data_IF_974786771975
#
_entry.id   IF_974786771975
#
_cell.length_a   1.000
_cell.length_b   1.000
_cell.length_c   1.000
_cell.angle_alpha   90.00
_cell.angle_beta   90.00
_cell.angle_gamma   90.00
#
_symmetry.space_group_name_H-M   'P 1'
#
loop_
_entity.id
_entity.type
_entity.pdbx_description
1 polymer ?
#
# COMPACT_ATOMS: atom_id res chain seq x y z
N UNK A 1 -16.55 -21.04 -16.95
CA UNK A 1 -17.15 -19.63 -17.19
C UNK A 1 -17.47 -18.66 -18.22
N UNK A 2 -16.47 -19.16 -19.21
CA UNK A 2 -16.86 -18.87 -20.82
C UNK A 2 -17.39 -19.80 -21.70
N UNK A 3 -18.82 -19.43 -21.54
CA UNK A 3 -19.64 -20.91 -21.83
C UNK A 3 -21.76 -20.53 -21.92
N UNK A 4 -22.01 -19.44 -21.29
CA UNK A 4 -23.48 -19.05 -21.05
C UNK A 4 -23.87 -18.47 -22.38
N UNK A 5 -24.86 -19.15 -22.72
CA UNK A 5 -25.93 -18.31 -23.53
C UNK A 5 -25.64 -16.80 -23.59
N UNK A 6 -25.88 -16.44 -24.69
CA UNK A 6 -26.00 -14.82 -24.98
C UNK A 6 -26.66 -14.18 -24.00
N UNK A 7 -27.88 -14.85 -23.95
CA UNK A 7 -29.02 -14.10 -23.22
C UNK A 7 -28.62 -14.22 -21.88
N UNK A 8 -27.91 -14.79 -21.43
CA UNK A 8 -27.36 -14.97 -20.10
C UNK A 8 -26.16 -13.84 -19.49
N UNK A 9 -24.92 -13.92 -20.69
CA UNK A 9 -24.20 -12.59 -20.47
C UNK A 9 -25.08 -11.40 -20.24
N UNK A 10 -26.08 -11.18 -21.45
CA UNK A 10 -26.65 -10.01 -21.33
C UNK A 10 -27.62 -9.61 -19.73
N UNK A 11 -27.82 -11.10 -19.66
CA UNK A 11 -28.44 -10.38 -17.94
C UNK A 11 -27.92 -10.11 -17.07
N UNK A 12 -26.47 -10.78 -16.60
CA UNK A 12 -25.80 -10.77 -15.91
C UNK A 12 -25.09 -9.43 -16.07
N UNK A 13 -24.63 -8.79 -17.50
CA UNK A 13 -24.49 -7.34 -17.93
C UNK A 13 -25.22 -6.45 -16.96
N UNK A 14 -26.37 -6.40 -17.60
CA UNK A 14 -27.68 -6.02 -16.77
C UNK A 14 -27.42 -5.36 -15.08
N UNK A 15 -27.58 -6.36 -14.81
CA UNK A 15 -28.02 -6.88 -13.31
C UNK A 15 -26.58 -6.02 -12.90
N UNK A 16 -25.28 -6.59 -13.34
CA UNK A 16 -24.12 -6.07 -12.90
C UNK A 16 -24.23 -4.18 -12.80
N UNK A 17 -24.68 -3.74 -14.37
CA UNK A 17 -24.80 -2.46 -14.31
C UNK A 17 -25.43 -1.81 -13.44
N UNK A 18 -26.86 -2.62 -12.87
CA UNK A 18 -27.70 -1.64 -12.20
C UNK A 18 -27.32 -1.68 -10.84
N UNK A 19 -26.27 -2.60 -10.33
CA UNK A 19 -25.63 -2.34 -9.05
C UNK A 19 -24.65 -1.54 -8.73
N UNK A 20 -24.13 -1.13 -9.86
CA UNK A 20 -22.84 -0.10 -10.12
C UNK A 20 -23.89 1.30 -10.18
N UNK A 21 -25.04 1.37 -10.81
CA UNK A 21 -25.39 2.74 -10.64
C UNK A 21 -25.88 2.87 -9.18
N UNK A 22 -27.00 1.51 -8.53
CA UNK A 22 -27.25 1.93 -6.99
C UNK A 22 -26.26 2.57 -5.96
N UNK A 23 -25.01 1.65 -6.37
CA UNK A 23 -24.07 2.53 -5.32
C UNK A 23 -23.90 3.82 -5.92
N UNK A 24 -23.55 4.05 -7.04
CA UNK A 24 -22.75 5.01 -7.27
C UNK A 24 -23.93 6.12 -7.02
N UNK A 25 -24.91 6.19 -6.99
CA UNK A 25 -26.40 7.21 -5.90
C UNK A 25 -26.32 7.26 -4.83
N UNK A 26 -26.16 6.04 -4.34
CA UNK A 26 -25.75 5.66 -2.67
C UNK A 26 -25.04 6.29 -1.61
N UNK A 27 -23.36 5.80 -2.51
CA UNK A 27 -22.10 6.20 -1.45
C UNK A 27 -21.46 7.63 -2.58
N UNK A 28 -22.35 8.52 -3.33
CA UNK A 28 -21.91 9.37 -3.98
C UNK A 28 -20.19 9.01 -5.17
N UNK A 29 -19.97 7.96 -4.67
CA UNK A 29 -18.80 7.27 -5.97
C UNK A 29 -18.66 7.14 -6.84
N UNK A 30 -17.98 7.50 -8.09
CA UNK A 30 -17.93 7.24 -9.32
C UNK A 30 -17.77 5.61 -9.77
N UNK A 31 -18.93 5.14 -10.42
CA UNK A 31 -19.03 4.16 -11.56
C UNK A 31 -18.07 3.20 -11.45
N UNK A 32 -16.70 3.75 -12.15
CA UNK A 32 -15.59 3.00 -11.73
C UNK A 32 -14.68 2.41 -10.17
N UNK A 33 -15.06 3.41 -9.42
CA UNK A 33 -14.95 2.90 -7.99
C UNK A 33 -16.15 1.98 -7.50
N UNK A 34 -17.20 2.42 -7.82
CA UNK A 34 -18.11 1.19 -7.24
C UNK A 34 -17.61 -0.29 -8.08
N UNK A 35 -17.68 -0.47 -9.42
CA UNK A 35 -17.09 -1.43 -9.98
C UNK A 35 -15.80 -2.29 -9.44
N UNK A 36 -15.11 -1.44 -9.12
CA UNK A 36 -13.52 -1.83 -7.98
C UNK A 36 -13.96 -2.57 -6.70
N UNK A 37 -14.99 -2.29 -5.87
CA UNK A 37 -15.58 -2.82 -4.72
C UNK A 37 -16.32 -4.10 -5.06
N UNK A 38 -16.97 -3.96 -6.51
CA UNK A 38 -17.42 -5.37 -6.27
C UNK A 38 -16.42 -6.46 -6.74
N UNK A 39 -14.99 -5.68 -7.77
CA UNK A 39 -14.05 -6.53 -7.62
C UNK A 39 -13.17 -7.18 -6.87
N UNK A 40 -13.78 -6.54 -5.41
CA UNK A 40 -12.70 -6.42 -4.36
C UNK A 40 -11.52 -5.79 -4.03
N UNK A 41 -10.82 -4.85 -5.03
CA UNK A 41 -10.11 -3.66 -5.51
C UNK A 41 -9.77 -3.19 -4.06
N UNK A 42 -8.43 -2.80 -3.49
CA UNK A 42 -8.53 -2.05 -2.49
C UNK A 42 -8.71 -0.34 -3.07
N UNK A 43 -9.14 0.35 -1.75
CA UNK A 43 -9.66 1.88 -1.76
C UNK A 43 -8.26 2.59 -2.07
N UNK A 44 -7.13 2.04 -2.06
CA UNK A 44 -5.42 2.63 -1.49
C UNK A 44 -5.05 2.29 -2.59
N UNK A 45 -4.79 3.03 -3.69
CA UNK A 45 -3.18 2.61 -4.35
C UNK A 45 -2.26 3.37 -3.85
N UNK A 46 -0.90 2.40 -3.01
CA UNK A 46 0.12 2.66 -2.96
C UNK A 46 1.11 1.60 -3.59
N UNK A 47 1.90 2.32 -4.72
CA UNK A 47 3.49 1.77 -5.43
C UNK A 47 4.30 1.38 -4.34
N UNK A 48 4.65 2.46 -3.15
CA UNK A 48 5.67 2.06 -2.16
C UNK A 48 4.75 2.21 -0.89
N UNK A 49 4.74 1.55 -0.07
CA UNK A 49 4.84 1.41 1.27
C UNK A 49 6.02 2.36 2.29
N UNK A 50 5.48 3.85 2.69
CA UNK A 50 6.48 4.36 3.41
C UNK A 50 6.69 3.44 4.90
N UNK A 51 7.72 3.45 5.37
CA UNK A 51 7.88 2.96 6.68
C UNK A 51 7.93 4.55 7.51
N UNK A 52 7.67 4.27 8.99
CA UNK A 52 8.11 5.45 9.72
C UNK A 52 9.71 5.41 10.15
N UNK A 53 10.46 6.51 9.65
CA UNK A 53 11.66 6.22 9.87
C UNK A 53 11.84 7.47 10.82
N UNK A 54 12.66 6.82 12.19
CA UNK A 54 13.27 7.91 13.06
C UNK A 54 14.43 8.25 12.91
N UNK A 55 14.82 9.57 12.51
CA UNK A 55 16.00 10.05 12.17
C UNK A 55 16.84 9.86 13.37
N UNK A 56 16.12 10.59 14.63
CA UNK A 56 17.26 10.32 15.43
C UNK A 56 17.42 9.20 16.28
N UNK A 57 16.86 8.31 16.27
CA UNK A 57 17.50 6.96 16.60
C UNK A 57 18.50 6.14 15.71
N UNK A 58 18.05 6.56 14.42
CA UNK A 58 19.02 6.10 13.58
C UNK A 58 20.64 6.85 13.55
N UNK A 59 20.38 8.29 13.71
CA UNK A 59 21.57 8.43 13.76
C UNK A 59 22.34 8.46 15.34
N UNK A 60 21.42 8.01 16.33
CA UNK A 60 21.91 7.67 17.28
C UNK A 60 22.87 5.97 17.58
N UNK A 61 22.09 5.36 16.97
CA UNK A 61 22.75 3.92 16.36
C UNK A 61 24.05 4.26 15.73
N UNK A 62 24.28 5.08 14.89
CA UNK A 62 25.31 4.88 13.59
C UNK A 62 26.13 5.72 14.70
N UNK A 63 26.08 6.60 15.58
CA UNK A 63 27.06 7.20 16.37
C UNK A 63 27.91 6.29 17.30
N UNK A 64 26.87 5.31 18.07
CA UNK A 64 27.29 4.42 18.63
C UNK A 64 28.48 3.48 17.83
N UNK A 65 28.46 2.80 16.79
CA UNK A 65 29.11 2.00 16.03
C UNK A 65 30.55 2.57 16.31
N UNK A 66 30.27 4.51 15.57
CA UNK A 66 31.93 5.16 15.24
C UNK A 66 32.56 5.34 16.23
N UNK A 67 32.26 5.38 17.75
CA UNK A 67 32.89 5.39 18.62
C UNK A 67 33.42 4.25 19.46
N UNK A 68 33.32 2.77 18.99
CA UNK A 68 34.69 1.87 19.10
C UNK A 68 35.30 1.78 18.18
N UNK A 69 35.77 2.19 17.18
CA UNK A 69 37.04 2.53 16.25
C UNK A 69 38.19 3.67 16.82
N UNK A 70 37.57 4.50 17.71
CA UNK A 70 38.46 5.35 18.19
C UNK A 70 39.52 5.00 19.71
N UNK A 71 39.27 3.85 20.31
CA UNK A 71 40.16 3.38 20.56
C UNK A 71 41.39 2.79 21.06
N UNK A 72 41.65 2.89 19.62
CA UNK A 72 43.08 2.01 19.26
C UNK A 72 44.35 3.37 18.58
N UNK A 73 44.61 4.18 19.52
CA UNK A 73 45.99 4.64 19.80
C UNK A 73 46.20 5.82 20.44
N UNK A 74 46.24 5.33 21.84
CA UNK A 74 46.35 6.55 22.41
C UNK A 74 47.29 5.85 24.30
N UNK A 75 47.93 4.97 24.07
CA UNK A 75 48.81 4.29 24.87
C UNK A 75 49.97 3.81 24.58
N UNK A 76 51.06 5.12 23.81
CA UNK A 76 52.15 4.90 23.86
C UNK A 76 52.77 6.08 24.19
N UNK A 77 52.44 7.23 25.16
CA UNK A 77 53.57 7.79 25.99
C UNK A 77 53.59 8.04 27.63
N UNK A 78 54.38 7.11 27.83
CA UNK A 78 54.92 7.40 29.43
C UNK A 78 55.38 6.58 30.12
N UNK A 79 56.79 5.60 29.86
CA UNK A 79 57.93 5.33 31.16
C UNK A 79 58.72 4.59 29.75
#
# INVERSE_FOLDING_TARGET
>A
LLGGSLRDQEKVRKLLTSIVNTLTVKMEIGAPMASAYLLGNPDHYTSHKFETFYWKSYVAEVLKSWKDDTNFHDNHDST
#
